data_IF_253285737266
#
_entry.id   IF_253285737266
#
_cell.length_a   1.000
_cell.length_b   1.000
_cell.length_c   1.000
_cell.angle_alpha   90.00
_cell.angle_beta   90.00
_cell.angle_gamma   90.00
#
_symmetry.space_group_name_H-M   'P 1'
#
loop_
_entity.id
_entity.type
_entity.pdbx_description
1 polymer ?
#
# COMPACT_ATOMS: atom_id res chain seq x y z
N UNK A 1 44.57 34.92 45.59
CA UNK A 1 43.87 34.06 45.86
C UNK A 1 42.81 34.01 45.01
N UNK A 2 41.71 35.37 44.04
CA UNK A 2 40.49 35.32 43.38
C UNK A 2 41.43 34.23 42.19
N UNK A 3 42.75 35.07 41.51
CA UNK A 3 42.94 34.30 40.25
C UNK A 3 43.14 33.22 40.08
N UNK A 4 43.45 32.56 41.14
CA UNK A 4 43.86 30.70 41.39
C UNK A 4 42.70 30.32 40.93
N UNK A 5 41.26 30.85 41.51
CA UNK A 5 39.85 30.27 41.58
C UNK A 5 39.30 30.39 40.26
N UNK A 6 38.81 31.40 39.57
CA UNK A 6 38.82 31.44 38.20
C UNK A 6 39.26 30.64 37.32
N UNK A 7 40.82 30.56 37.66
CA UNK A 7 41.29 29.78 36.16
C UNK A 7 41.13 28.36 36.56
N UNK A 8 40.71 27.82 37.61
CA UNK A 8 40.12 26.21 38.33
C UNK A 8 38.67 26.34 37.88
N UNK A 9 38.00 27.14 37.78
CA UNK A 9 36.68 27.17 37.54
C UNK A 9 36.46 27.03 35.69
N UNK A 10 37.55 27.88 35.03
CA UNK A 10 37.30 28.31 33.64
C UNK A 10 37.84 26.79 32.98
N UNK A 11 38.93 25.90 33.83
CA UNK A 11 39.29 24.60 33.44
C UNK A 11 38.37 23.36 33.18
N UNK A 12 37.53 23.71 34.54
CA UNK A 12 36.17 22.66 34.75
C UNK A 12 35.30 22.57 33.87
N UNK A 13 35.17 24.05 33.35
CA UNK A 13 33.87 24.22 32.18
C UNK A 13 34.51 23.84 30.75
N UNK A 14 35.49 23.63 30.66
CA UNK A 14 36.24 23.24 29.23
C UNK A 14 36.39 21.83 28.64
N UNK A 15 36.68 21.34 30.48
CA UNK A 15 36.47 19.80 30.50
C UNK A 15 35.42 19.04 30.65
N UNK A 16 34.35 19.61 30.67
CA UNK A 16 32.93 19.31 31.14
C UNK A 16 32.66 18.35 29.66
N UNK A 17 32.53 17.23 29.88
CA UNK A 17 31.93 16.62 28.48
C UNK A 17 30.91 17.21 27.55
N UNK A 18 30.54 17.74 26.74
CA UNK A 18 29.70 18.36 26.16
C UNK A 18 29.52 17.05 25.90
N UNK A 19 28.20 16.70 25.97
CA UNK A 19 27.37 15.52 25.10
C UNK A 19 27.24 15.87 23.83
N UNK A 20 28.08 15.56 23.11
CA UNK A 20 27.87 15.08 21.63
C UNK A 20 26.98 13.89 21.60
N UNK A 21 26.23 14.12 20.82
CA UNK A 21 25.16 12.53 20.26
C UNK A 21 23.63 12.90 20.74
N UNK A 22 23.23 14.46 20.83
CA UNK A 22 21.40 14.72 21.13
C UNK A 22 20.87 14.35 19.36
N UNK A 23 21.61 14.64 18.40
CA UNK A 23 21.41 14.67 16.76
C UNK A 23 21.51 13.14 16.35
N UNK A 24 22.23 12.36 16.71
CA UNK A 24 22.24 11.28 15.95
C UNK A 24 20.67 9.91 16.56
N UNK A 25 20.58 10.35 17.68
CA UNK A 25 19.28 9.95 18.97
C UNK A 25 18.15 10.19 18.39
N UNK A 26 18.07 11.51 17.54
CA UNK A 26 17.28 12.32 17.32
C UNK A 26 16.78 11.92 15.68
N UNK A 27 17.73 11.56 14.78
CA UNK A 27 17.53 11.31 13.60
C UNK A 27 17.14 9.44 13.54
N UNK A 28 18.12 9.18 14.64
CA UNK A 28 17.67 7.44 14.53
C UNK A 28 16.14 7.07 15.04
N UNK A 29 15.64 8.06 15.86
CA UNK A 29 14.00 8.00 16.32
C UNK A 29 13.26 8.67 15.23
N UNK A 30 13.45 9.77 14.17
CA UNK A 30 12.81 9.91 13.12
C UNK A 30 12.70 8.98 12.25
N UNK A 31 13.62 8.25 11.96
CA UNK A 31 14.34 6.93 10.90
C UNK A 31 13.33 5.78 11.63
N UNK A 32 13.00 5.87 12.90
CA UNK A 32 12.55 4.34 13.37
C UNK A 32 11.09 4.47 13.44
N UNK A 33 10.42 6.06 12.99
CA UNK A 33 8.99 6.05 13.85
C UNK A 33 8.68 6.17 11.85
N UNK A 34 9.53 6.26 11.42
CA UNK A 34 8.24 6.53 9.82
C UNK A 34 8.69 4.94 9.42
N UNK A 35 9.69 3.96 10.03
CA UNK A 35 9.17 2.68 9.34
C UNK A 35 7.81 2.09 10.10
N UNK A 36 6.96 1.37 10.00
CA UNK A 36 6.04 0.53 10.00
C UNK A 36 6.77 -0.84 10.72
N UNK A 37 6.56 -1.20 11.72
CA UNK A 37 7.11 -1.92 12.83
C UNK A 37 6.14 -3.77 11.79
N UNK A 38 7.09 -4.46 11.43
CA UNK A 38 6.61 -6.06 10.94
C UNK A 38 5.67 -6.41 11.37
N UNK A 39 5.83 -6.21 12.60
CA UNK A 39 4.50 -6.76 13.62
C UNK A 39 3.23 -6.34 13.27
N UNK A 40 3.02 -4.90 12.84
CA UNK A 40 2.12 -4.13 12.50
C UNK A 40 1.84 -4.17 11.03
N UNK A 41 2.33 -5.01 10.66
CA UNK A 41 2.37 -5.21 8.86
C UNK A 41 1.49 -6.95 8.72
N UNK A 42 2.12 -7.28 9.93
CA UNK A 42 1.76 -8.90 9.93
C UNK A 42 0.08 -8.80 10.54
N UNK A 43 0.09 -7.84 11.38
CA UNK A 43 -1.57 -7.90 11.93
C UNK A 43 -2.47 -7.41 10.57
N UNK A 44 -1.99 -6.78 9.56
CA UNK A 44 -2.81 -6.33 8.30
C UNK A 44 -3.34 -7.61 7.70
N UNK A 45 -2.90 -8.95 7.75
CA UNK A 45 -2.89 -9.96 7.51
C UNK A 45 -2.90 -10.15 5.44
N UNK A 46 -2.56 -9.55 4.93
CA UNK A 46 -2.44 -9.08 3.22
C UNK A 46 -1.13 -10.40 2.51
N UNK A 47 -1.63 -11.17 1.86
CA UNK A 47 -1.03 -12.04 1.15
C UNK A 47 0.32 -10.52 0.41
N UNK A 48 1.42 -11.77 0.09
CA UNK A 48 2.69 -11.01 -0.60
C UNK A 48 2.37 -9.83 -1.70
N UNK A 49 2.90 -9.03 -2.22
CA UNK A 49 2.36 -9.00 -3.72
C UNK A 49 3.56 -9.62 -4.63
N UNK A 50 2.46 -9.69 -6.03
CA UNK A 50 2.79 -10.02 -7.08
C UNK A 50 4.55 -9.52 -7.35
N UNK A 51 5.38 -10.88 -7.60
CA UNK A 51 6.50 -10.40 -8.17
C UNK A 51 6.44 -10.58 -9.60
N UNK A 52 7.07 -9.78 -10.36
CA UNK A 52 7.98 -10.09 -11.69
C UNK A 52 8.20 -11.83 -11.88
N UNK A 53 7.80 -12.30 -13.02
CA UNK A 53 8.64 -13.80 -13.54
C UNK A 53 9.55 -13.08 -14.16
N UNK A 54 10.61 -13.71 -14.44
CA UNK A 54 11.85 -13.94 -14.82
C UNK A 54 12.21 -13.04 -16.12
N UNK A 55 12.75 -12.18 -16.56
CA UNK A 55 13.19 -11.20 -17.42
C UNK A 55 11.27 -10.74 -18.01
N UNK A 56 10.40 -10.44 -17.24
CA UNK A 56 9.12 -9.71 -17.29
C UNK A 56 9.31 -8.26 -17.55
N UNK A 57 8.66 -7.79 -18.39
CA UNK A 57 8.73 -6.13 -18.64
C UNK A 57 7.55 -5.33 -18.77
N UNK A 58 7.80 -4.66 -17.78
CA UNK A 58 6.27 -3.72 -17.59
C UNK A 58 6.07 -2.80 -18.95
N UNK A 59 4.81 -2.88 -19.08
CA UNK A 59 4.68 -2.36 -20.35
C UNK A 59 2.97 -1.52 -20.27
N UNK A 60 2.69 -0.65 -20.92
CA UNK A 60 1.43 0.23 -20.74
C UNK A 60 1.51 2.04 -19.99
N UNK A 61 0.61 2.11 -19.39
CA UNK A 61 0.88 3.23 -18.96
C UNK A 61 1.01 2.76 -17.47
N UNK A 62 1.21 1.87 -16.45
CA UNK A 62 1.84 1.82 -15.61
C UNK A 62 3.53 1.08 -15.62
N UNK A 63 4.23 1.28 -16.92
CA UNK A 63 5.22 1.00 -16.82
C UNK A 63 6.03 2.28 -16.06
N UNK A 64 6.93 1.76 -15.25
CA UNK A 64 8.10 2.69 -14.76
C UNK A 64 7.38 2.82 -13.43
N UNK A 65 6.19 2.14 -12.96
CA UNK A 65 5.64 2.81 -11.62
C UNK A 65 6.34 1.41 -10.27
N UNK A 66 7.22 1.89 -9.69
CA UNK A 66 7.54 1.73 -8.38
C UNK A 66 7.03 1.56 -7.43
N UNK A 67 6.25 0.64 -6.22
CA UNK A 67 5.06 0.99 -5.35
C UNK A 67 5.49 0.20 -4.28
N UNK A 68 5.22 0.64 -3.43
CA UNK A 68 5.44 -0.38 -1.65
C UNK A 68 4.82 -0.97 -1.62
N UNK A 69 4.80 -2.43 -0.95
CA UNK A 69 4.13 -3.66 -1.02
C UNK A 69 3.40 -3.22 0.55
N UNK A 70 2.53 -3.45 0.50
CA UNK A 70 1.56 -3.35 2.01
C UNK A 70 1.96 -4.63 3.17
N UNK A 71 2.25 -5.53 2.44
CA UNK A 71 3.03 -6.74 3.50
C UNK A 71 4.14 -6.59 3.71
N UNK A 72 5.00 -6.23 3.09
CA UNK A 72 6.49 -6.64 3.61
C UNK A 72 7.26 -5.34 3.62
N UNK A 73 6.92 -3.95 3.17
CA UNK A 73 7.62 -2.71 2.61
C UNK A 73 8.48 -3.46 1.33
N UNK A 74 8.67 -3.98 0.93
CA UNK A 74 9.43 -4.28 -0.26
C UNK A 74 8.68 -3.64 -1.84
N UNK A 75 9.91 -3.38 -2.48
CA UNK A 75 9.05 -2.12 -3.73
C UNK A 75 9.07 -3.44 -4.56
N UNK A 76 8.38 -2.96 -5.63
CA UNK A 76 7.89 -3.93 -6.71
C UNK A 76 7.49 -2.40 -7.57
N UNK A 77 7.80 -3.19 -9.04
CA UNK A 77 7.71 -2.94 -10.45
C UNK A 77 5.91 -3.11 -10.25
N UNK A 78 5.32 -2.20 -10.67
CA UNK A 78 4.02 -2.52 -10.93
C UNK A 78 3.45 -3.17 -12.25
N UNK A 79 4.02 -2.59 -13.23
CA UNK A 79 3.81 -3.16 -14.26
C UNK A 79 4.38 -4.55 -14.90
N UNK A 80 5.79 -5.12 -14.29
CA UNK A 80 6.36 -6.00 -14.61
C UNK A 80 5.69 -6.60 -13.83
N UNK A 81 5.12 -6.51 -12.30
CA UNK A 81 4.84 -7.59 -11.63
C UNK A 81 3.05 -8.24 -12.17
N UNK A 82 2.52 -7.27 -12.88
CA UNK A 82 1.05 -7.68 -13.44
C UNK A 82 1.34 -8.08 -15.03
N UNK A 83 2.72 -8.42 -15.38
CA UNK A 83 2.22 -9.04 -16.82
C UNK A 83 2.05 -10.19 -17.55
N UNK A 84 1.65 -10.11 -18.30
CA UNK A 84 1.26 -11.23 -18.91
C UNK A 84 -0.31 -12.01 -18.54
N UNK A 85 -0.98 -11.46 -17.30
CA UNK A 85 -2.26 -11.52 -16.81
C UNK A 85 -3.09 -10.12 -16.89
N UNK A 86 -4.25 -10.27 -16.87
CA UNK A 86 -5.30 -9.45 -16.79
C UNK A 86 -5.82 -9.09 -14.97
N UNK A 87 -5.53 -7.52 -14.73
CA UNK A 87 -6.02 -7.43 -13.60
C UNK A 87 -6.63 -6.36 -13.03
N UNK A 88 -7.17 -6.58 -12.10
CA UNK A 88 -8.01 -5.54 -11.53
C UNK A 88 -7.40 -4.59 -9.90
N UNK A 89 -7.42 -2.70 -10.36
CA UNK A 89 -6.44 -2.53 -9.40
C UNK A 89 -7.73 -1.68 -8.59
N UNK A 90 -7.66 -2.09 -7.55
CA UNK A 90 -9.26 -1.06 -7.10
C UNK A 90 -7.93 -0.04 -5.76
N UNK A 91 -8.05 1.14 -6.69
CA UNK A 91 -7.78 2.48 -5.56
C UNK A 91 -8.50 2.85 -4.40
N UNK A 92 -8.14 2.94 -3.04
CA UNK A 92 -8.59 3.23 -1.53
C UNK A 92 -7.76 3.97 -0.75
N UNK A 93 -8.54 4.79 -0.33
CA UNK A 93 -7.70 5.29 1.18
C UNK A 93 -8.68 5.00 2.82
N UNK A 94 -7.83 4.83 3.25
CA UNK A 94 -8.06 4.68 5.22
C UNK A 94 -8.85 5.76 5.62
N UNK A 95 -9.62 6.88 4.76
CA UNK A 95 -10.23 7.60 5.38
C UNK A 95 -11.66 7.54 4.70
N UNK A 96 -11.66 7.01 3.43
CA UNK A 96 -12.74 6.41 2.01
C UNK A 96 -13.65 5.07 2.81
N UNK A 97 -14.86 5.83 3.32
CA UNK A 97 -15.62 4.86 3.68
C UNK A 97 -16.76 4.00 2.97
N UNK A 98 -16.66 4.65 1.94
CA UNK A 98 -17.04 3.26 0.38
C UNK A 98 -16.12 2.02 0.07
N UNK A 99 -14.54 2.67 0.09
CA UNK A 99 -13.39 1.69 0.20
C UNK A 99 -13.90 0.81 1.03
N UNK A 100 -14.27 1.34 2.62
CA UNK A 100 -13.67 0.15 3.46
C UNK A 100 -15.01 -0.80 3.48
N UNK A 101 -16.50 -0.23 2.79
CA UNK A 101 -17.49 -1.32 2.49
C UNK A 101 -17.12 -2.29 1.35
N UNK A 102 -16.34 -1.75 0.28
CA UNK A 102 -16.33 -2.39 -0.50
C UNK A 102 -15.01 -3.23 -0.68
N UNK A 103 -14.13 -3.66 0.12
CA UNK A 103 -12.93 -4.14 0.44
C UNK A 103 -13.46 -5.85 0.63
N UNK A 104 -14.22 -6.10 1.34
CA UNK A 104 -14.56 -7.37 1.50
C UNK A 104 -15.37 -7.82 0.34
N UNK A 105 -16.27 -7.27 -0.30
CA UNK A 105 -17.08 -7.86 -1.41
C UNK A 105 -15.49 -8.12 -2.71
N UNK A 106 -14.73 -7.03 -2.81
CA UNK A 106 -13.46 -6.83 -3.44
C UNK A 106 -12.86 -8.57 -3.17
N UNK A 107 -12.69 -9.28 -1.72
CA UNK A 107 -12.02 -10.39 -1.43
C UNK A 107 -12.81 -11.30 -1.65
N UNK A 108 -14.11 -11.20 -1.98
CA UNK A 108 -14.57 -12.29 -2.27
C UNK A 108 -14.68 -12.75 -3.53
N UNK A 109 -14.60 -11.88 -4.77
CA UNK A 109 -14.63 -12.12 -5.98
C UNK A 109 -13.21 -11.77 -5.94
N UNK A 110 -11.57 -11.51 -5.27
CA UNK A 110 -10.56 -12.35 -5.87
C UNK A 110 -10.52 -13.87 -5.36
N UNK A 111 -10.91 -14.63 -4.26
CA UNK A 111 -11.53 -15.71 -4.42
C UNK A 111 -11.89 -16.63 -5.22
N UNK A 112 -12.79 -15.74 -5.80
CA UNK A 112 -13.95 -16.45 -6.89
C UNK A 112 -13.16 -16.51 -8.17
N UNK A 113 -12.43 -15.41 -8.35
CA UNK A 113 -12.02 -15.74 -9.63
C UNK A 113 -10.19 -16.09 -10.05
N UNK A 114 -9.36 -15.88 -8.09
CA UNK A 114 -8.71 -17.59 -7.94
C UNK A 114 -7.53 -16.38 -9.36
N UNK A 115 -6.79 -17.50 -9.76
CA UNK A 115 -5.54 -16.95 -10.45
C UNK A 115 -5.92 -16.56 -11.77
N UNK A 116 -6.96 -16.54 -12.24
CA UNK A 116 -6.90 -16.16 -13.60
C UNK A 116 -6.99 -14.69 -13.99
N UNK A 117 -7.52 -13.79 -12.40
CA UNK A 117 -7.11 -12.07 -12.35
C UNK A 117 -6.60 -11.98 -11.59
N UNK A 118 -5.64 -11.05 -11.67
CA UNK A 118 -4.76 -10.39 -10.51
C UNK A 118 -5.55 -9.15 -9.59
N UNK A 119 -5.87 -9.84 -8.67
CA UNK A 119 -6.58 -8.61 -7.50
C UNK A 119 -5.89 -7.71 -6.99
N UNK A 120 -5.24 -6.79 -6.96
CA UNK A 120 -4.65 -5.78 -6.02
C UNK A 120 -4.81 -4.28 -5.58
N UNK A 121 -4.78 -4.31 -4.37
CA UNK A 121 -5.70 -3.05 -3.56
C UNK A 121 -3.85 -1.95 -3.75
N UNK A 122 -4.62 -0.72 -3.78
CA UNK A 122 -3.57 0.07 -4.11
C UNK A 122 -4.34 1.39 -3.25
N UNK A 123 -3.34 1.83 -2.02
CA UNK A 123 -3.54 2.75 -1.03
C UNK A 123 -3.50 4.13 -1.80
N UNK A 124 -3.63 4.78 -1.78
CA UNK A 124 -3.75 6.14 -2.49
C UNK A 124 -3.86 7.44 -1.48
N UNK A 125 -3.00 7.06 -0.59
CA UNK A 125 -2.62 8.25 0.46
C UNK A 125 -1.46 8.03 1.18
N UNK A 126 -0.43 9.46 1.46
CA UNK A 126 0.56 8.86 1.96
C UNK A 126 0.70 8.52 3.53
N UNK A 127 -0.23 8.18 3.90
CA UNK A 127 -0.51 7.56 5.19
C UNK A 127 -0.55 6.14 5.33
N UNK A 128 0.40 5.26 5.24
CA UNK A 128 1.04 3.77 5.07
C UNK A 128 0.28 3.61 6.40
N UNK A 129 0.58 3.54 7.66
CA UNK A 129 0.05 3.47 8.74
C UNK A 129 -0.65 3.89 9.48
N UNK A 130 -2.16 4.49 8.71
CA UNK A 130 -3.35 4.50 8.92
C UNK A 130 -3.97 3.41 7.99
N UNK A 131 -3.35 3.12 6.53
CA UNK A 131 -3.66 2.21 5.89
C UNK A 131 -3.10 0.69 6.15
N UNK A 132 -2.28 0.47 7.31
CA UNK A 132 -2.07 -0.92 7.99
C UNK A 132 -3.21 -1.15 9.04
N UNK A 133 -3.24 0.14 9.93
CA UNK A 133 -4.14 -0.18 11.15
C UNK A 133 -5.77 0.03 10.91
N UNK A 134 -6.27 0.17 9.48
CA UNK A 134 -7.52 0.27 8.71
C UNK A 134 -7.96 -1.46 8.62
N UNK A 135 -6.94 -1.87 7.98
CA UNK A 135 -6.93 -3.10 7.53
C UNK A 135 -6.87 -4.23 8.53
N UNK A 136 -6.07 -4.08 9.81
CA UNK A 136 -5.71 -4.79 10.65
C UNK A 136 -7.50 -4.82 11.49
N UNK A 137 -7.52 -3.60 11.55
CA UNK A 137 -9.04 -3.56 12.29
C UNK A 137 -10.25 -4.06 11.46
N UNK A 138 -10.17 -3.92 10.19
CA UNK A 138 -11.57 -4.34 9.14
C UNK A 138 -11.26 -5.71 9.54
N UNK A 139 -9.75 -6.55 9.21
CA UNK A 139 -9.65 -8.40 9.66
C UNK A 139 -10.30 -8.64 11.10
N UNK A 140 -10.36 -7.91 12.33
CA UNK A 140 -10.96 -8.21 13.20
C UNK A 140 -12.09 -7.90 13.23
N UNK A 141 -12.94 -7.16 12.71
CA UNK A 141 -14.58 -7.15 12.59
C UNK A 141 -14.81 -8.34 11.18
N UNK A 142 -14.29 -8.54 10.41
CA UNK A 142 -14.60 -9.98 9.75
C UNK A 142 -14.70 -11.21 10.79
N UNK A 143 -13.49 -10.86 10.96
CA UNK A 143 -13.35 -12.71 12.02
C UNK A 143 -14.78 -12.79 12.87
N UNK A 144 -14.43 -11.55 13.82
CA UNK A 144 -15.86 -11.62 15.03
C UNK A 144 -17.23 -11.58 14.26
N UNK A 145 -17.22 -11.25 13.30
CA UNK A 145 -18.46 -11.63 12.57
C UNK A 145 -19.10 -12.90 11.47
N UNK A 146 -17.58 -13.75 11.53
CA UNK A 146 -17.69 -15.35 11.83
C UNK A 146 -17.39 -15.20 10.19
N UNK A 147 -16.64 -14.09 9.15
CA UNK A 147 -16.52 -14.14 8.30
C UNK A 147 -15.18 -14.22 7.97
N UNK A 148 -14.52 -14.46 6.35
CA UNK A 148 -12.77 -14.54 5.94
C UNK A 148 -12.19 -13.04 5.96
N UNK A 149 -10.69 -13.56 6.62
CA UNK A 149 -10.50 -11.70 6.46
C UNK A 149 -9.88 -10.90 4.96
N UNK A 150 -9.51 -9.96 4.72
CA UNK A 150 -9.24 -10.04 3.77
C UNK A 150 -7.68 -9.92 3.82
N UNK A 151 -6.97 -11.16 2.96
CA UNK A 151 -5.76 -11.62 2.17
C UNK A 151 -5.24 -10.90 1.02
N UNK A 152 -5.66 -10.56 0.33
CA UNK A 152 -5.68 -9.85 -0.92
C UNK A 152 -4.56 -8.44 -1.09
N UNK A 153 -3.46 -9.00 -1.87
CA UNK A 153 -2.17 -8.30 -1.86
C UNK A 153 -2.15 -6.77 -2.45
N UNK A 154 -1.84 -6.01 -1.22
CA UNK A 154 -2.14 -4.39 -1.31
C UNK A 154 -0.48 -3.68 -1.81
N UNK A 155 -0.71 -2.72 -1.98
CA UNK A 155 0.51 -1.60 -2.28
C UNK A 155 -0.04 -0.43 -1.95
N UNK A 156 1.41 0.18 -1.88
CA UNK A 156 1.30 2.25 -1.33
C UNK A 156 1.48 2.49 -2.16
N UNK A 157 0.89 4.10 -2.46
CA UNK A 157 0.48 4.63 -3.83
C UNK A 157 0.77 6.07 -3.09
N UNK A 158 1.77 6.68 -2.24
CA UNK A 158 1.23 8.14 -1.93
C UNK A 158 1.06 8.92 -2.51
N UNK A 159 1.23 8.95 -4.00
CA UNK A 159 1.38 10.39 -5.06
C UNK A 159 0.35 10.13 -5.45
N UNK A 160 -0.95 8.99 -5.77
CA UNK A 160 -2.00 8.55 -6.68
C UNK A 160 -1.42 8.46 -7.52
N UNK A 161 -0.19 7.84 -8.15
CA UNK A 161 0.67 7.53 -9.45
C UNK A 161 0.06 6.89 -10.50
N UNK A 162 -0.95 5.54 -10.05
CA UNK A 162 -1.98 4.65 -10.86
C UNK A 162 -3.15 5.51 -11.29
N UNK A 163 -3.77 6.03 -10.59
CA UNK A 163 -4.83 7.39 -10.73
C UNK A 163 -4.11 8.31 -12.00
N UNK A 164 -3.21 8.76 -11.48
CA UNK A 164 -2.83 9.61 -12.36
C UNK A 164 -2.78 9.02 -13.71
N UNK A 165 -1.97 7.32 -14.25
CA UNK A 165 -1.95 7.17 -14.92
C UNK A 165 -2.53 6.11 -16.14
N UNK A 166 -3.96 5.89 -14.95
CA UNK A 166 -5.08 5.63 -15.27
C UNK A 166 -5.70 6.82 -16.00
N UNK A 167 -5.29 8.12 -15.82
CA UNK A 167 -6.61 9.32 -16.59
C UNK A 167 -7.39 9.10 -15.87
N UNK A 168 -7.85 8.62 -14.56
CA UNK A 168 -9.14 8.61 -13.59
C UNK A 168 -9.07 9.62 -12.78
N UNK A 169 -10.47 10.53 -12.49
CA UNK A 169 -11.21 11.43 -12.18
C UNK A 169 -10.10 11.32 -10.20
N UNK A 170 -10.11 12.16 -9.91
CA UNK A 170 -9.66 12.41 -7.91
C UNK A 170 -11.54 12.03 -7.01
N UNK A 171 -11.43 10.88 -7.45
CA UNK A 171 -12.53 10.56 -6.73
C UNK A 171 -12.09 8.88 -5.79
N UNK A 172 -12.61 8.78 -5.31
CA UNK A 172 -12.13 7.03 -4.70
C UNK A 172 -13.49 6.26 -3.68
N UNK A 173 -14.14 5.06 -4.19
CA UNK A 173 -12.96 3.81 -4.95
C UNK A 173 -13.47 4.20 -6.60
N UNK A 174 -11.90 3.76 -6.73
CA UNK A 174 -11.77 3.77 -8.37
C UNK A 174 -11.30 2.36 -8.24
N UNK A 175 -11.66 1.61 -9.34
CA UNK A 175 -11.28 0.25 -9.90
C UNK A 175 -10.62 0.59 -11.29
N UNK A 176 -9.25 0.29 -11.49
CA UNK A 176 -8.48 -0.07 -12.81
C UNK A 176 -8.74 -1.24 -13.30
N UNK A 177 -8.83 -1.61 -14.48
CA UNK A 177 -9.22 -2.42 -15.47
C UNK A 177 -7.96 -2.94 -16.36
N UNK A 178 -7.09 -3.86 -16.43
CA UNK A 178 -6.08 -4.03 -16.59
C UNK A 178 -6.00 -5.00 -17.64
N UNK A 179 -5.54 -5.00 -19.03
CA UNK A 179 -5.71 -6.28 -19.88
C UNK A 179 -3.79 -6.88 -19.81
N UNK A 180 -4.43 -8.12 -20.27
CA UNK A 180 -2.63 -8.78 -20.03
C UNK A 180 -1.48 -8.27 -21.00
N UNK A 181 -1.89 -7.16 -22.07
CA UNK A 181 -0.31 -6.90 -22.30
C UNK A 181 -0.45 -5.05 -21.82
N UNK A 182 -0.69 -5.35 -20.45
CA UNK A 182 -0.55 -4.27 -19.43
C UNK A 182 -1.66 -2.79 -19.86
N UNK A 183 -2.21 -3.05 -20.96
CA UNK A 183 -2.95 -1.84 -21.57
C UNK A 183 -4.27 -1.37 -20.60
N UNK A 184 -4.67 -0.44 -20.37
CA UNK A 184 -5.96 0.05 -19.89
C UNK A 184 -6.96 -0.13 -20.44
N UNK A 185 -8.27 -1.33 -20.11
CA UNK A 185 -9.34 -1.56 -20.39
C UNK A 185 -10.20 -0.15 -19.84
N UNK A 186 -10.44 -0.20 -18.89
CA UNK A 186 -11.73 0.53 -18.35
C UNK A 186 -11.47 1.28 -17.03
N UNK A 187 -11.61 2.25 -16.44
CA UNK A 187 -11.96 2.76 -14.76
C UNK A 187 -13.41 2.33 -14.88
N UNK A 188 -13.97 2.42 -13.07
CA UNK A 188 -14.86 2.73 -12.51
C UNK A 188 -14.68 2.97 -11.33
N UNK A 189 -15.36 4.96 -11.88
CA UNK A 189 -15.48 5.64 -10.65
C UNK A 189 -16.61 5.64 -9.84
N UNK A 190 -16.57 4.58 -9.14
CA UNK A 190 -17.83 3.88 -8.13
C UNK A 190 -17.88 2.76 -7.41
N UNK A 191 -18.05 3.02 -5.87
CA UNK A 191 -17.86 1.34 -5.46
C UNK A 191 -19.06 0.15 -6.03
N UNK A 192 -18.66 -0.58 -5.70
CA UNK A 192 -19.17 -1.81 -6.38
C UNK A 192 -20.34 -2.52 -5.36
N UNK A 193 -20.98 -2.87 -5.34
CA UNK A 193 -22.22 -3.13 -4.76
C UNK A 193 -22.37 -4.46 -4.05
N UNK A 194 -21.65 -5.66 -4.78
CA UNK A 194 -21.57 -7.24 -4.49
C UNK A 194 -20.69 -7.53 -5.63
N UNK A 195 -20.76 -8.92 -5.66
CA UNK A 195 -19.11 -9.64 -5.89
C UNK A 195 -20.04 -9.72 -7.28
N UNK A 196 -20.91 -9.94 -8.08
CA UNK A 196 -21.69 -10.34 -9.21
C UNK A 196 -21.63 -8.89 -10.20
N UNK A 197 -21.54 -7.39 -9.44
CA UNK A 197 -21.43 -6.14 -9.95
C UNK A 197 -20.09 -6.17 -10.54
N UNK A 198 -19.15 -6.32 -9.55
CA UNK A 198 -17.72 -7.07 -9.81
C UNK A 198 -17.24 -8.02 -11.40
N UNK A 199 -18.02 -8.89 -10.88
CA UNK A 199 -17.95 -9.91 -12.15
C UNK A 199 -18.17 -9.58 -13.15
N UNK A 200 -19.53 -9.13 -13.52
CA UNK A 200 -19.91 -8.52 -14.30
C UNK A 200 -18.91 -7.47 -15.42
N UNK A 201 -18.98 -6.81 -14.38
CA UNK A 201 -17.90 -5.66 -15.13
C UNK A 201 -16.95 -5.78 -15.28
N UNK A 202 -16.08 -6.94 -14.82
CA UNK A 202 -14.45 -7.26 -15.09
C UNK A 202 -14.67 -8.50 -16.16
N UNK A 203 -15.94 -9.20 -16.44
CA UNK A 203 -16.44 -9.73 -17.81
C UNK A 203 -16.08 -9.68 -18.96
N UNK A 204 -17.62 -8.36 -18.95
CA UNK A 204 -17.27 -7.63 -20.13
C UNK A 204 -15.99 -6.66 -20.63
N UNK A 205 -15.14 -6.11 -19.25
CA UNK A 205 -13.99 -5.35 -19.74
C UNK A 205 -12.81 -6.24 -20.10
N UNK A 206 -12.76 -7.16 -19.85
CA UNK A 206 -11.20 -8.15 -20.17
C UNK A 206 -11.21 -9.29 -20.42
N UNK A 207 -12.82 -9.64 -20.40
CA UNK A 207 -13.14 -11.13 -21.76
C UNK A 207 -12.56 -12.46 -20.67
N UNK A 208 -12.73 -12.32 -19.37
CA UNK A 208 -12.43 -13.00 -18.60
C UNK A 208 -13.88 -13.53 -17.49
N UNK A 209 -13.72 -15.36 -17.21
CA UNK A 209 -15.15 -16.09 -16.98
C UNK A 209 -15.54 -14.62 -15.82
N UNK A 210 -17.04 -14.71 -15.78
CA UNK A 210 -17.48 -14.25 -14.18
C UNK A 210 -17.48 -14.98 -13.05
#
# INVERSE_FOLDING_TARGET
MLSALIVVVALAVALWPRGTDDSTIVEDRVTSAARIDPQQRAAAGLAECPRPADGAVGSGPLAGLALTCLADGERIDLAAALAGKPAVLNLWAYWCEPCRTELPILQEYADRVGPAVTVLTVHSDPAENKAIAMLAALNDEQRAAGRAPLTMPGVEDPDAAVRTAAGAPNALPITVLIRSDGSIAEYVARPFHDVDDIADTVAGALGVPA
#
